data_IF_792784900076
#
_entry.id   IF_792784900076
#
_cell.length_a   1.000
_cell.length_b   1.000
_cell.length_c   1.000
_cell.angle_alpha   90.00
_cell.angle_beta   90.00
_cell.angle_gamma   90.00
#
_symmetry.space_group_name_H-M   'P 1'
#
loop_
_entity.id
_entity.type
_entity.pdbx_description
1 polymer ?
#
# COMPACT_ATOMS: atom_id res chain seq x y z
N UNK A 1 -1.10 20.70 -22.92
CA UNK A 1 -1.34 19.51 -23.94
C UNK A 1 -2.07 18.36 -22.77
N UNK A 2 -3.11 18.33 -23.07
CA UNK A 2 -3.29 16.12 -22.44
C UNK A 2 -2.44 15.26 -22.53
N UNK A 3 -1.53 14.87 -21.58
CA UNK A 3 -0.93 14.01 -21.62
C UNK A 3 -1.58 12.43 -21.86
N UNK A 4 -1.58 11.54 -22.81
CA UNK A 4 -1.45 9.89 -22.90
C UNK A 4 -0.61 9.80 -23.09
N UNK A 5 -0.68 7.97 -22.39
CA UNK A 5 0.46 7.43 -22.44
C UNK A 5 -0.59 5.93 -23.15
N UNK A 6 0.44 5.68 -24.14
CA UNK A 6 -0.15 3.97 -25.12
C UNK A 6 0.65 3.33 -24.86
N UNK A 7 0.07 1.73 -24.43
CA UNK A 7 0.86 0.81 -23.66
C UNK A 7 0.02 -0.12 -24.62
N UNK A 8 -1.07 0.02 -25.45
CA UNK A 8 -1.32 -1.14 -26.35
C UNK A 8 -0.53 -1.58 -27.07
N UNK A 9 -1.24 -2.50 -28.16
CA UNK A 9 -0.86 -3.38 -29.27
C UNK A 9 0.09 -2.62 -30.28
N UNK A 10 1.41 -3.20 -30.48
CA UNK A 10 2.47 -2.77 -30.89
C UNK A 10 1.81 -2.26 -32.42
N UNK A 11 0.90 -3.23 -33.07
CA UNK A 11 0.44 -3.33 -34.42
C UNK A 11 -0.59 -2.17 -34.93
N UNK A 12 -1.07 -0.98 -33.74
CA UNK A 12 -1.83 -0.02 -33.67
C UNK A 12 -1.36 1.34 -33.70
N UNK A 13 -0.29 1.11 -33.14
CA UNK A 13 0.95 2.42 -32.53
C UNK A 13 1.04 3.28 -34.12
N UNK A 14 1.23 3.00 -35.36
CA UNK A 14 1.11 3.70 -36.33
C UNK A 14 -0.44 4.69 -36.17
N UNK A 15 -1.33 4.01 -36.28
CA UNK A 15 -2.72 4.50 -36.44
C UNK A 15 -2.88 6.06 -35.08
N UNK A 16 -2.59 4.69 -33.46
CA UNK A 16 -2.68 6.01 -32.67
C UNK A 16 -1.79 7.75 -32.99
N UNK A 17 -0.14 7.00 -33.27
CA UNK A 17 0.36 8.32 -33.28
C UNK A 17 -0.17 9.53 -34.16
N UNK A 18 -0.93 8.51 -35.62
CA UNK A 18 -1.60 9.37 -36.55
C UNK A 18 -2.58 10.37 -36.60
N UNK A 19 -3.12 9.70 -35.22
CA UNK A 19 -4.51 10.45 -34.49
C UNK A 19 -4.23 10.96 -33.60
N UNK A 20 -3.46 10.92 -32.85
CA UNK A 20 -3.10 11.58 -31.47
C UNK A 20 -2.18 12.39 -31.31
N UNK A 21 -1.33 12.44 -31.78
CA UNK A 21 0.40 12.98 -31.66
C UNK A 21 0.20 14.82 -32.07
N UNK A 22 -0.97 15.33 -32.57
CA UNK A 22 -1.36 16.39 -32.66
C UNK A 22 -1.96 17.13 -31.96
N UNK A 23 -2.69 16.29 -31.30
CA UNK A 23 -3.66 17.02 -30.37
C UNK A 23 -3.43 16.69 -28.86
N UNK A 24 -2.31 16.15 -28.36
CA UNK A 24 -2.06 15.34 -26.93
C UNK A 24 0.06 15.32 -27.08
N UNK A 25 -0.03 15.03 -25.70
CA UNK A 25 1.41 14.78 -25.74
C UNK A 25 1.55 12.91 -25.32
N UNK A 26 1.26 12.81 -26.97
CA UNK A 26 1.26 11.51 -26.84
C UNK A 26 2.57 10.38 -26.50
N UNK A 27 2.93 9.90 -25.29
CA UNK A 27 3.74 8.69 -25.25
C UNK A 27 3.65 7.28 -25.42
N UNK A 28 4.37 6.54 -26.20
CA UNK A 28 4.35 5.02 -26.55
C UNK A 28 4.95 4.76 -25.74
N UNK A 29 4.92 3.56 -24.84
CA UNK A 29 5.38 2.56 -24.09
C UNK A 29 5.17 0.88 -24.59
N UNK A 30 6.07 0.31 -23.83
CA UNK A 30 6.24 -0.86 -24.44
C UNK A 30 4.63 -1.80 -24.29
N UNK A 31 4.28 -2.51 -24.79
CA UNK A 31 2.78 -3.46 -24.64
C UNK A 31 2.57 -3.89 -22.86
N UNK A 32 1.81 -3.59 -22.00
CA UNK A 32 1.63 -4.13 -20.91
C UNK A 32 1.46 -5.60 -20.87
N UNK A 33 0.82 -6.15 -22.10
CA UNK A 33 0.20 -7.75 -22.36
C UNK A 33 0.98 -7.92 -23.95
N UNK A 34 2.40 -7.92 -24.22
CA UNK A 34 3.26 -7.97 -25.64
C UNK A 34 2.77 -9.35 -26.04
N UNK A 35 2.77 -10.68 -25.22
CA UNK A 35 1.52 -11.65 -25.57
C UNK A 35 1.00 -12.15 -24.23
N UNK A 36 0.16 -13.22 -24.87
CA UNK A 36 -1.36 -13.44 -23.80
C UNK A 36 -0.53 -13.82 -22.32
N UNK A 37 0.50 -14.86 -22.40
CA UNK A 37 0.47 -15.51 -20.76
C UNK A 37 1.38 -14.53 -20.53
N UNK A 38 1.68 -13.15 -20.45
CA UNK A 38 3.03 -12.36 -19.76
C UNK A 38 2.33 -10.51 -19.34
N UNK A 39 2.22 -10.74 -18.53
CA UNK A 39 2.53 -8.68 -18.30
C UNK A 39 3.56 -8.14 -18.36
N UNK A 40 3.66 -6.48 -18.65
CA UNK A 40 4.99 -6.10 -18.40
C UNK A 40 4.38 -4.43 -18.46
N UNK A 41 4.02 -4.40 -16.83
CA UNK A 41 3.62 -3.15 -16.68
C UNK A 41 4.62 -2.12 -16.18
N UNK A 42 5.51 -2.32 -15.51
CA UNK A 42 6.62 -1.44 -15.33
C UNK A 42 7.05 -0.14 -16.30
N UNK A 43 6.93 -0.32 -17.62
CA UNK A 43 7.54 0.38 -18.39
C UNK A 43 6.14 1.74 -18.28
N UNK A 44 4.85 1.44 -18.80
CA UNK A 44 3.45 1.99 -18.83
C UNK A 44 3.44 2.40 -16.87
N UNK A 45 3.70 1.67 -15.62
CA UNK A 45 3.84 2.28 -14.34
C UNK A 45 5.09 3.42 -13.85
N UNK A 46 6.10 3.05 -14.91
CA UNK A 46 7.04 4.36 -14.53
C UNK A 46 6.81 5.55 -15.96
N UNK A 47 6.37 5.49 -16.46
CA UNK A 47 5.52 6.40 -17.63
C UNK A 47 4.33 7.63 -16.79
N UNK A 48 3.77 6.81 -16.01
CA UNK A 48 2.77 7.37 -15.40
C UNK A 48 3.14 8.12 -14.13
N UNK A 49 4.15 7.54 -13.49
CA UNK A 49 4.82 8.11 -12.35
C UNK A 49 5.54 9.06 -12.99
N UNK A 50 6.83 9.02 -13.91
CA UNK A 50 6.89 10.26 -14.56
C UNK A 50 5.48 11.56 -14.71
N UNK A 51 5.28 11.28 -15.58
CA UNK A 51 3.88 11.93 -15.80
C UNK A 51 3.77 12.72 -14.40
N UNK A 52 3.10 12.16 -13.50
CA UNK A 52 2.39 12.57 -12.54
C UNK A 52 3.95 13.57 -11.61
N UNK A 53 4.65 12.94 -11.93
CA UNK A 53 5.70 13.89 -11.32
C UNK A 53 6.11 15.57 -12.32
N UNK A 54 6.14 14.66 -13.41
CA UNK A 54 6.26 16.40 -14.09
C UNK A 54 5.46 17.65 -13.91
N UNK A 55 4.19 16.92 -14.13
CA UNK A 55 3.00 17.93 -14.50
C UNK A 55 1.80 18.14 -13.40
N UNK A 56 1.77 17.06 -12.64
CA UNK A 56 1.07 17.17 -10.46
C UNK A 56 2.16 17.78 -9.92
N UNK A 57 3.28 17.24 -9.27
CA UNK A 57 3.90 17.60 -8.44
C UNK A 57 5.00 18.75 -9.01
N UNK A 58 5.10 19.12 -9.81
CA UNK A 58 5.54 19.91 -10.32
C UNK A 58 5.05 21.82 -10.06
N UNK A 59 4.24 21.63 -10.09
CA UNK A 59 2.96 22.45 -9.36
C UNK A 59 2.65 22.97 -8.30
N UNK A 60 3.05 21.49 -7.32
CA UNK A 60 3.19 21.78 -5.77
C UNK A 60 3.79 23.14 -5.05
N UNK A 61 3.66 23.94 -4.38
CA UNK A 61 4.10 24.81 -3.39
C UNK A 61 5.36 24.16 -2.75
N UNK A 62 6.10 25.16 -3.05
CA UNK A 62 7.73 24.98 -2.83
C UNK A 62 8.36 23.71 -3.25
N UNK A 63 7.66 22.86 -4.40
CA UNK A 63 8.66 21.66 -4.90
C UNK A 63 9.52 21.82 -5.83
N UNK A 64 9.82 23.55 -6.60
CA UNK A 64 10.68 23.42 -7.68
C UNK A 64 11.95 24.17 -7.02
N UNK A 65 11.47 24.93 -5.64
CA UNK A 65 12.52 25.41 -4.44
C UNK A 65 13.18 24.64 -4.02
N UNK A 66 12.63 23.38 -3.51
CA UNK A 66 12.98 22.02 -3.03
C UNK A 66 14.34 20.94 -3.89
N UNK A 67 13.54 20.66 -5.16
CA UNK A 67 14.26 20.05 -6.47
C UNK A 67 16.11 20.64 -6.44
N UNK A 68 15.94 22.14 -6.26
CA UNK A 68 16.90 22.50 -6.63
C UNK A 68 17.57 22.42 -5.16
N UNK A 69 17.38 22.31 -3.93
CA UNK A 69 17.91 21.79 -2.64
C UNK A 69 18.77 20.77 -2.54
N UNK A 70 18.03 19.85 -3.38
CA UNK A 70 18.25 18.41 -3.32
C UNK A 70 19.44 17.78 -4.13
N UNK A 71 20.61 16.70 -3.86
CA UNK A 71 20.74 16.24 -4.98
C UNK A 71 20.31 14.53 -5.45
N UNK A 72 19.70 14.37 -4.66
CA UNK A 72 18.77 13.14 -5.74
C UNK A 72 17.32 13.99 -5.92
N UNK A 73 16.66 12.72 -6.79
CA UNK A 73 15.00 13.04 -7.08
C UNK A 73 14.50 13.50 -5.97
N UNK A 74 13.33 13.97 -5.78
CA UNK A 74 12.55 13.91 -4.86
C UNK A 74 11.79 12.48 -5.03
N UNK A 75 10.98 11.68 -4.04
CA UNK A 75 10.83 10.22 -4.17
C UNK A 75 9.57 10.36 -3.30
N UNK A 76 8.28 9.39 -3.71
CA UNK A 76 6.84 9.81 -3.14
C UNK A 76 7.14 8.55 -2.14
N UNK A 77 6.12 8.68 -1.06
CA UNK A 77 6.67 7.79 0.78
C UNK A 77 6.20 6.65 -0.28
N UNK A 78 5.12 6.21 -0.94
CA UNK A 78 5.19 4.97 -1.30
C UNK A 78 6.24 4.41 -1.81
N UNK A 79 6.78 5.18 -2.91
CA UNK A 79 8.39 4.40 -4.02
C UNK A 79 9.41 3.99 -2.46
N UNK A 80 9.81 5.32 -1.66
CA UNK A 80 10.82 5.09 -0.85
C UNK A 80 10.64 3.63 0.27
N UNK A 81 9.05 3.62 0.83
CA UNK A 81 8.58 2.63 1.94
C UNK A 81 8.43 0.82 0.86
N UNK A 82 8.37 1.17 -0.50
CA UNK A 82 8.90 -0.29 -1.27
C UNK A 82 9.73 -1.08 -1.19
N UNK A 83 11.00 0.25 -1.50
CA UNK A 83 12.54 -0.52 -1.35
C UNK A 83 12.67 -1.28 -0.49
N UNK A 84 11.85 -0.73 1.02
CA UNK A 84 12.76 -1.19 2.41
C UNK A 84 11.93 -2.72 2.34
N UNK A 85 10.79 -2.48 2.23
CA UNK A 85 9.66 -3.59 2.50
C UNK A 85 10.62 -4.95 1.29
N UNK A 86 11.13 -4.41 -0.13
CA UNK A 86 11.30 -5.09 -0.92
C UNK A 86 12.96 -5.97 -0.45
N UNK A 87 13.76 -4.54 0.10
CA UNK A 87 15.02 -5.31 0.86
C UNK A 87 15.13 -6.03 1.66
N UNK A 88 14.02 -6.28 2.20
CA UNK A 88 13.79 -6.82 4.01
C UNK A 88 13.38 -8.26 3.44
N UNK A 89 12.05 -8.84 2.31
CA UNK A 89 11.42 -10.14 1.58
C UNK A 89 12.84 -10.42 0.93
N UNK A 90 13.77 -9.72 0.02
CA UNK A 90 14.94 -10.20 -0.98
C UNK A 90 16.04 -10.79 0.06
N UNK A 91 16.55 -10.43 1.27
CA UNK A 91 17.22 -10.66 2.03
C UNK A 91 16.64 -11.65 3.11
N UNK A 92 15.67 -11.78 3.16
CA UNK A 92 15.44 -13.21 4.20
C UNK A 92 14.96 -13.93 3.08
N UNK A 93 14.46 -13.93 1.69
CA UNK A 93 13.77 -14.88 1.12
C UNK A 93 12.47 -15.13 1.37
N UNK A 94 11.90 -14.35 2.01
CA UNK A 94 10.35 -14.50 2.89
C UNK A 94 9.16 -13.77 1.46
N UNK A 95 7.95 -14.28 1.94
CA UNK A 95 7.09 -13.46 1.35
C UNK A 95 6.85 -12.65 2.79
N UNK A 96 6.17 -11.15 2.13
CA UNK A 96 5.96 -9.83 3.18
C UNK A 96 4.86 -9.46 2.71
N UNK A 97 4.12 -8.55 3.42
CA UNK A 97 3.19 -7.59 3.63
C UNK A 97 4.02 -6.37 4.08
N UNK A 98 4.02 -5.10 3.86
CA UNK A 98 3.98 -4.14 4.39
C UNK A 98 2.72 -2.80 4.28
N UNK A 99 2.73 -2.34 5.51
CA UNK A 99 1.91 -0.81 5.17
C UNK A 99 1.99 0.14 6.24
N UNK A 100 1.62 1.10 5.09
CA UNK A 100 1.65 2.48 5.35
C UNK A 100 0.07 3.06 5.47
N UNK A 101 0.14 3.75 7.29
CA UNK A 101 -1.40 3.96 7.14
C UNK A 101 -0.98 5.71 7.30
N UNK A 102 -1.48 6.82 6.43
CA UNK A 102 -1.29 7.90 6.77
C UNK A 102 -2.77 8.43 7.41
N UNK A 103 -2.41 10.18 7.16
CA UNK A 103 -3.79 11.11 6.82
C UNK A 103 -4.90 11.00 6.32
N UNK A 104 -4.08 10.35 4.93
CA UNK A 104 -5.08 10.94 3.73
C UNK A 104 -5.19 9.23 2.86
N UNK A 105 -4.20 8.92 3.16
CA UNK A 105 -4.25 6.99 2.16
C UNK A 105 -3.74 6.05 2.72
N UNK A 106 -3.85 4.90 2.69
CA UNK A 106 -2.85 3.61 3.16
C UNK A 106 -2.56 3.19 2.11
N UNK A 107 -1.06 2.80 2.10
CA UNK A 107 -0.22 2.37 1.02
C UNK A 107 0.00 0.81 1.41
N UNK A 108 -0.80 -0.53 0.28
CA UNK A 108 0.21 -1.55 0.97
C UNK A 108 1.01 -2.39 -0.30
N UNK A 109 1.82 -2.83 0.57
CA UNK A 109 2.90 -3.43 -0.14
C UNK A 109 2.59 -5.20 0.10
N UNK A 110 3.19 -5.80 -0.94
CA UNK A 110 3.29 -7.22 -0.77
C UNK A 110 4.77 -7.41 -1.66
N UNK A 111 4.98 -8.69 -1.44
CA UNK A 111 6.14 -9.25 -2.03
C UNK A 111 5.51 -11.25 -1.96
N UNK A 112 5.44 -11.54 -3.02
CA UNK A 112 5.08 -12.87 -2.69
C UNK A 112 5.85 -13.76 -3.87
N UNK A 113 6.35 -14.85 -3.31
CA UNK A 113 6.99 -15.91 -4.32
C UNK A 113 7.57 -14.34 -5.92
N UNK A 114 8.92 -13.74 -4.86
CA UNK A 114 9.94 -12.80 -5.30
C UNK A 114 8.57 -12.00 -6.36
N UNK A 115 7.58 -11.93 -6.21
CA UNK A 115 6.66 -10.48 -7.25
C UNK A 115 6.45 -9.66 -6.63
N UNK A 116 7.05 -8.14 -6.91
CA UNK A 116 5.99 -6.91 -6.03
C UNK A 116 5.15 -6.44 -6.27
N UNK A 117 3.58 -6.01 -5.18
CA UNK A 117 2.79 -5.70 -5.73
C UNK A 117 2.51 -3.97 -4.81
N UNK A 118 2.04 -3.35 -5.68
CA UNK A 118 1.60 -1.78 -4.56
C UNK A 118 0.26 -1.59 -5.03
N UNK A 119 -0.40 -1.02 -3.72
CA UNK A 119 -1.82 -0.12 -3.95
C UNK A 119 -1.55 1.11 -2.93
N UNK A 120 -2.31 1.55 -3.68
CA UNK A 120 -2.73 3.33 -2.72
C UNK A 120 -4.26 3.13 -2.69
N UNK A 121 -4.87 3.09 -1.65
CA UNK A 121 -6.02 3.38 -1.54
C UNK A 121 -6.42 4.73 -0.71
N UNK A 122 -6.47 5.87 -2.01
CA UNK A 122 -6.68 7.43 -1.74
C UNK A 122 -7.67 7.58 -0.91
N UNK A 123 -8.83 6.48 -0.42
CA UNK A 123 -9.36 7.26 0.24
C UNK A 123 -9.66 6.37 1.76
N UNK A 124 -8.88 5.83 2.16
CA UNK A 124 -8.92 5.35 3.46
C UNK A 124 -7.49 5.93 4.33
N UNK A 125 -7.89 6.50 5.13
CA UNK A 125 -7.07 7.85 5.86
C UNK A 125 -7.24 8.21 7.08
N UNK A 126 -6.18 8.58 8.28
CA UNK A 126 -7.09 8.56 9.66
C UNK A 126 -7.55 10.09 10.03
N UNK A 127 -7.27 11.02 9.00
CA UNK A 127 -7.05 12.40 8.94
C UNK A 127 -7.51 12.83 8.03
N UNK A 128 -7.65 13.00 6.84
CA UNK A 128 -8.16 13.72 5.59
C UNK A 128 -9.39 13.06 5.19
N UNK A 129 -9.57 11.60 5.24
CA UNK A 129 -10.02 10.40 4.81
C UNK A 129 -10.90 9.68 5.99
N UNK A 130 -10.57 9.85 6.77
CA UNK A 130 -11.38 9.09 7.98
C UNK A 130 -12.83 9.12 7.49
N UNK A 131 -13.40 10.02 7.27
CA UNK A 131 -14.37 9.80 7.01
C UNK A 131 -15.47 9.41 5.90
N UNK A 132 -14.72 9.05 4.75
CA UNK A 132 -14.43 7.90 3.90
C UNK A 132 -13.95 6.24 4.17
N UNK A 133 -13.29 6.11 5.50
CA UNK A 133 -13.60 4.90 5.94
C UNK A 133 -14.80 4.38 6.84
N UNK A 134 -15.57 5.45 7.43
CA UNK A 134 -16.69 5.38 7.69
C UNK A 134 -18.05 4.66 6.76
N UNK A 135 -17.47 5.90 5.69
CA UNK A 135 -18.79 5.05 4.46
C UNK A 135 -18.26 4.29 3.96
N UNK A 136 -17.32 3.90 3.56
CA UNK A 136 -16.51 2.07 3.21
C UNK A 136 -16.56 0.92 4.26
N UNK A 137 -16.52 1.25 5.24
CA UNK A 137 -16.49 0.20 6.16
C UNK A 137 -18.12 0.07 6.73
N UNK A 138 -19.00 1.10 6.93
CA UNK A 138 -19.99 1.23 7.53
C UNK A 138 -19.74 1.06 9.26
N UNK A 139 -21.21 1.68 9.85
CA UNK A 139 -20.88 2.10 11.20
C UNK A 139 -20.20 1.07 12.07
N UNK A 140 -21.56 -0.08 11.84
CA UNK A 140 -21.72 -1.79 12.38
C UNK A 140 -19.92 -1.87 12.75
N UNK A 141 -18.72 -2.06 11.34
CA UNK A 141 -18.05 -2.48 11.32
C UNK A 141 -16.94 -2.02 12.41
N UNK A 142 -17.48 -0.58 12.54
CA UNK A 142 -16.17 0.14 13.37
C UNK A 142 -16.57 0.05 14.69
N UNK A 143 -18.34 -0.45 15.28
CA UNK A 143 -18.21 -0.19 16.69
C UNK A 143 -17.99 -1.40 17.34
N UNK A 144 -18.07 -2.68 16.36
CA UNK A 144 -17.48 -4.20 17.08
C UNK A 144 -16.34 -3.75 17.73
N UNK A 145 -15.36 -3.02 17.39
CA UNK A 145 -14.17 -2.59 18.31
C UNK A 145 -14.59 -1.63 18.93
N UNK A 146 -15.75 -1.36 19.83
CA UNK A 146 -15.82 -0.50 20.51
C UNK A 146 -16.60 -0.80 21.62
N UNK A 147 -16.50 -0.65 22.76
CA UNK A 147 -17.13 -1.08 24.02
C UNK A 147 -18.67 -0.59 24.21
N UNK A 148 -19.53 -1.64 24.18
CA UNK A 148 -21.21 -1.45 24.08
C UNK A 148 -21.54 -0.36 24.61
N UNK A 149 -21.35 1.10 25.31
CA UNK A 149 -22.05 2.15 26.11
C UNK A 149 -21.92 3.23 24.75
N UNK A 150 -20.60 3.33 23.74
CA UNK A 150 -20.50 4.12 22.83
C UNK A 150 -22.06 4.68 21.88
N UNK A 151 -22.65 5.74 22.20
CA UNK A 151 -23.66 6.07 21.24
C UNK A 151 -23.04 6.37 19.65
N UNK A 152 -24.07 5.87 18.47
CA UNK A 152 -23.39 6.11 17.36
C UNK A 152 -23.44 7.52 16.57
N UNK A 153 -24.70 8.15 17.34
CA UNK A 153 -24.34 9.70 16.98
C UNK A 153 -23.32 10.23 17.66
N UNK A 154 -22.58 10.18 18.43
CA UNK A 154 -21.17 10.24 19.18
C UNK A 154 -20.67 10.30 18.17
N UNK A 155 -19.93 8.98 18.14
CA UNK A 155 -19.53 8.69 17.29
C UNK A 155 -19.38 9.52 15.63
N UNK A 156 -20.14 9.52 15.05
CA UNK A 156 -20.29 9.76 13.95
C UNK A 156 -19.95 11.52 13.80
N UNK A 157 -20.13 12.29 14.51
CA UNK A 157 -20.12 13.53 15.29
C UNK A 157 -17.97 13.11 15.49
N UNK A 158 -17.82 12.74 16.28
CA UNK A 158 -16.04 12.80 16.71
C UNK A 158 -15.21 12.23 15.18
N UNK A 159 -15.78 11.83 14.52
CA UNK A 159 -15.25 10.89 13.12
C UNK A 159 -15.17 12.64 12.12
N UNK A 160 -16.30 13.31 12.01
CA UNK A 160 -16.43 14.33 11.95
C UNK A 160 -15.47 15.73 11.66
N UNK A 161 -15.41 15.78 12.94
CA UNK A 161 -14.49 16.83 13.72
C UNK A 161 -13.30 16.55 13.91
N UNK A 162 -12.70 15.08 13.66
CA UNK A 162 -11.47 14.84 12.92
C UNK A 162 -11.02 15.44 12.22
N UNK A 163 -11.80 14.97 10.93
CA UNK A 163 -11.96 14.90 9.20
C UNK A 163 -11.69 16.77 9.27
N UNK A 164 -12.52 17.25 9.67
CA UNK A 164 -12.39 18.97 10.09
C UNK A 164 -11.23 19.43 10.53
N UNK A 165 -10.28 18.96 11.16
CA UNK A 165 -9.06 19.14 12.31
C UNK A 165 -8.69 18.03 12.02
N UNK A 166 -7.93 17.95 10.99
CA UNK A 166 -7.00 16.61 10.55
C UNK A 166 -5.79 16.30 11.88
N UNK A 167 -5.19 17.48 11.87
CA UNK A 167 -3.98 17.93 12.67
C UNK A 167 -4.23 17.40 14.23
N UNK A 168 -5.37 17.30 14.46
CA UNK A 168 -6.17 16.61 16.21
C UNK A 168 -5.23 15.61 16.38
N UNK A 169 -4.67 15.02 17.60
CA UNK A 169 -4.24 13.84 17.89
C UNK A 169 -5.17 13.32 19.44
N UNK A 170 -5.44 11.96 19.54
CA UNK A 170 -6.72 11.75 20.53
C UNK A 170 -5.55 11.84 22.26
N UNK A 171 -6.38 12.88 22.98
CA UNK A 171 -5.86 13.40 24.48
C UNK A 171 -7.13 12.55 25.20
N UNK A 172 -7.95 11.80 25.04
CA UNK A 172 -8.52 10.78 25.74
C UNK A 172 -8.44 9.66 25.44
N UNK A 173 -8.87 8.96 26.34
CA UNK A 173 -9.01 7.43 26.09
C UNK A 173 -9.56 7.10 25.01
N UNK A 174 -11.08 7.47 24.97
CA UNK A 174 -11.81 7.06 24.08
C UNK A 174 -11.80 7.29 22.98
N UNK A 175 -11.49 8.72 22.66
CA UNK A 175 -11.22 9.40 21.25
C UNK A 175 -9.62 8.37 20.54
N UNK A 176 -8.95 7.57 21.33
CA UNK A 176 -7.68 7.01 20.91
C UNK A 176 -8.28 5.55 20.27
N UNK A 177 -9.22 4.92 21.12
CA UNK A 177 -9.96 3.81 21.13
C UNK A 177 -11.01 3.81 19.87
N UNK A 178 -11.71 4.97 20.05
CA UNK A 178 -12.17 5.15 18.49
C UNK A 178 -11.35 5.22 17.07
N UNK A 179 -10.16 6.49 17.18
CA UNK A 179 -9.46 6.03 16.02
C UNK A 179 -8.55 4.77 16.51
N UNK A 180 -8.15 4.11 17.02
CA UNK A 180 -7.73 2.55 16.91
C UNK A 180 -8.94 1.30 16.02
N UNK A 181 -10.06 1.65 16.54
CA UNK A 181 -11.08 0.84 15.56
C UNK A 181 -11.24 1.10 14.78
N UNK A 182 -11.18 2.69 14.12
CA UNK A 182 -11.07 3.05 12.59
C UNK A 182 -9.93 2.48 11.81
N UNK A 183 -8.96 2.72 12.32
CA UNK A 183 -7.95 2.50 11.99
C UNK A 183 -7.62 0.92 11.19
N UNK A 184 -8.31 -0.09 12.17
CA UNK A 184 -8.35 -1.25 12.29
C UNK A 184 -9.04 -2.13 10.30
N UNK A 185 -10.37 -0.67 10.78
CA UNK A 185 -11.42 -1.14 9.34
C UNK A 185 -10.79 -0.09 8.34
N UNK A 186 -9.69 0.84 8.05
CA UNK A 186 -9.14 1.50 7.05
C UNK A 186 -7.80 0.19 6.51
N UNK A 187 -7.29 -0.51 8.08
CA UNK A 187 -6.50 -1.60 7.12
C UNK A 187 -6.61 -2.34 6.74
N UNK A 188 -7.92 -3.07 7.08
CA UNK A 188 -8.83 -4.01 6.48
C UNK A 188 -9.48 -3.94 4.79
N UNK A 189 -9.52 -2.89 4.58
CA UNK A 189 -10.46 -2.40 3.18
C UNK A 189 -9.39 -1.96 2.48
N UNK A 190 -8.15 -1.57 3.10
CA UNK A 190 -6.64 -1.39 1.78
C UNK A 190 -6.26 -2.44 1.64
N UNK A 191 -6.40 -3.59 2.71
CA UNK A 191 -5.76 -4.74 2.48
C UNK A 191 -6.87 -5.69 1.01
N UNK A 192 -8.16 -5.86 1.67
CA UNK A 192 -8.93 -6.14 0.87
C UNK A 192 -8.79 -5.93 -0.85
N UNK A 193 -8.55 -4.13 -0.82
CA UNK A 193 -8.35 -3.71 -2.24
C UNK A 193 -6.97 -4.49 -3.04
N UNK A 194 -6.23 -4.22 -1.70
CA UNK A 194 -4.95 -4.92 -2.38
C UNK A 194 -4.89 -6.47 -2.91
N UNK A 195 -5.39 -7.39 -2.05
CA UNK A 195 -5.72 -8.91 -2.45
C UNK A 195 -6.71 -8.70 -4.07
N UNK A 196 -6.96 -7.66 -4.15
CA UNK A 196 -8.39 -7.70 -5.28
C UNK A 196 -7.62 -7.33 -6.49
N UNK A 197 -6.55 -6.68 -6.62
CA UNK A 197 -5.44 -5.88 -7.51
C UNK A 197 -4.29 -6.83 -7.23
N UNK A 198 -3.61 -7.42 -6.68
CA UNK A 198 -2.40 -8.03 -6.87
C UNK A 198 -3.18 -9.90 -7.00
N UNK A 199 -3.46 -9.88 -8.51
CA UNK A 199 -4.10 -11.33 -8.56
C UNK A 199 -3.05 -11.69 -9.85
N UNK A 200 -3.19 -13.00 -10.14
CA UNK A 200 -2.31 -13.38 -11.22
C UNK A 200 -2.84 -13.23 -12.42
N UNK A 201 -2.29 -13.67 -13.64
CA UNK A 201 -2.92 -13.14 -15.41
C UNK A 201 -4.56 -13.86 -15.54
N UNK A 202 -5.27 -12.94 -15.72
CA UNK A 202 -6.65 -13.18 -16.46
C UNK A 202 -6.80 -13.22 -17.30
N UNK A 203 -7.64 -14.14 -18.05
CA UNK A 203 -8.05 -14.49 -19.05
C UNK A 203 -6.84 -15.33 -20.33
N UNK A 204 -5.66 -15.97 -19.83
CA UNK A 204 -5.56 -16.91 -20.25
C UNK A 204 -6.02 -18.63 -20.50
N UNK A 205 -6.15 -18.91 -21.89
CA UNK A 205 -6.65 -20.13 -21.69
C UNK A 205 -5.15 -20.87 -21.54
N UNK A 206 -4.99 -21.40 -20.17
CA UNK A 206 -3.58 -22.50 -19.66
C UNK A 206 -4.10 -23.70 -20.71
N UNK A 207 -2.98 -23.98 -21.15
CA UNK A 207 -2.58 -25.29 -22.02
C UNK A 207 -3.02 -26.26 -20.78
N UNK A 208 -4.12 -26.56 -20.70
CA UNK A 208 -4.17 -27.72 -19.60
C UNK A 208 -3.45 -29.03 -20.29
N UNK A 209 -2.35 -29.17 -19.03
CA UNK A 209 -2.10 -30.34 -18.63
C UNK A 209 -2.86 -31.48 -18.44
N UNK A 210 -2.91 -32.63 -17.83
CA UNK A 210 -3.81 -33.92 -17.50
C UNK A 210 -3.53 -33.59 -15.88
N UNK A 211 -2.40 -33.43 -15.46
CA UNK A 211 -2.17 -32.80 -14.14
C UNK A 211 -2.63 -31.39 -13.40
N UNK A 212 -3.16 -30.14 -14.26
CA UNK A 212 -3.90 -29.28 -13.95
C UNK A 212 -5.34 -29.53 -13.68
N UNK A 213 -5.62 -30.28 -14.83
CA UNK A 213 -7.44 -30.80 -14.45
C UNK A 213 -7.84 -31.17 -12.76
N UNK A 214 -6.68 -31.40 -11.39
CA UNK A 214 -6.57 -31.99 -10.45
C UNK A 214 -6.49 -30.71 -9.33
N UNK A 215 -5.24 -29.96 -9.41
CA UNK A 215 -5.69 -28.23 -9.27
C UNK A 215 -6.26 -27.24 -10.25
N UNK A 216 -7.72 -27.19 -9.34
CA UNK A 216 -8.52 -25.81 -10.15
C UNK A 216 -7.68 -24.81 -10.05
N UNK A 217 -7.18 -23.75 -10.24
CA UNK A 217 -6.31 -22.86 -9.57
C UNK A 217 -7.21 -21.92 -10.56
N UNK A 218 -7.75 -21.19 -10.03
CA UNK A 218 -9.11 -20.22 -11.10
C UNK A 218 -7.82 -19.15 -11.78
N UNK A 219 -8.20 -18.45 -12.93
CA UNK A 219 -7.40 -17.22 -13.80
C UNK A 219 -7.97 -16.14 -12.71
N UNK A 220 -7.26 -15.19 -12.29
CA UNK A 220 -7.37 -14.25 -11.45
C UNK A 220 -7.42 -14.46 -10.18
N UNK A 221 -6.96 -15.50 -9.45
CA UNK A 221 -6.80 -15.53 -7.79
C UNK A 221 -5.72 -14.65 -7.46
N UNK A 222 -5.84 -14.43 -5.96
CA UNK A 222 -4.68 -13.54 -5.34
C UNK A 222 -3.73 -13.90 -5.28
N UNK A 223 -2.55 -13.40 -5.72
CA UNK A 223 -1.39 -13.34 -4.95
C UNK A 223 -0.77 -13.89 -3.97
N UNK A 224 -1.77 -13.42 -2.80
CA UNK A 224 -1.67 -13.34 -1.10
C UNK A 224 -1.67 -14.61 -1.11
N UNK A 225 -1.04 -14.98 -0.57
CA UNK A 225 -0.99 -16.44 0.30
C UNK A 225 -1.01 -16.13 1.57
N UNK A 226 -1.47 -16.22 2.83
CA UNK A 226 -1.46 -15.78 4.24
C UNK A 226 -0.72 -16.92 4.93
N UNK A 227 -1.16 -18.16 4.39
CA UNK A 227 0.09 -19.34 4.93
C UNK A 227 1.62 -19.46 4.42
N UNK A 228 1.82 -18.73 4.03
CA UNK A 228 3.23 -18.78 2.98
C UNK A 228 3.83 -16.82 3.58
N UNK A 229 3.17 -16.43 4.31
CA UNK A 229 3.25 -14.80 5.14
C UNK A 229 4.20 -14.95 6.17
N UNK A 230 5.02 -14.39 6.14
CA UNK A 230 6.33 -14.62 6.77
C UNK A 230 6.28 -13.35 8.13
N UNK A 231 5.92 -12.18 7.41
CA UNK A 231 6.53 -10.97 8.02
C UNK A 231 5.08 -9.72 7.60
N UNK A 232 4.12 -9.24 8.90
CA UNK A 232 3.74 -8.48 7.97
C UNK A 232 4.41 -6.67 9.15
N UNK A 233 4.70 -5.74 8.41
CA UNK A 233 5.48 -4.60 8.81
C UNK A 233 4.20 -3.54 8.58
N UNK A 234 4.34 -2.63 9.86
CA UNK A 234 3.09 -1.68 9.75
C UNK A 234 4.01 -0.45 10.08
N UNK A 235 3.64 0.38 9.57
CA UNK A 235 4.48 2.04 9.29
C UNK A 235 3.34 2.99 9.71
N UNK A 236 3.29 4.23 9.82
CA UNK A 236 2.59 5.23 9.62
C UNK A 236 1.80 5.69 11.15
N UNK A 237 1.45 6.75 11.02
CA UNK A 237 0.97 7.67 12.68
C UNK A 237 0.32 6.71 13.55
N UNK A 238 -0.52 6.16 13.10
CA UNK A 238 -1.61 5.22 14.12
C UNK A 238 -0.92 3.35 14.30
N UNK A 239 -0.05 3.16 13.55
CA UNK A 239 0.78 1.84 14.02
C UNK A 239 1.69 2.42 14.60
N UNK A 240 3.01 3.28 14.29
CA UNK A 240 4.02 3.51 14.86
C UNK A 240 4.08 4.35 16.57
N UNK A 241 2.84 5.37 16.60
CA UNK A 241 2.70 5.99 17.67
C UNK A 241 1.99 5.70 18.91
N UNK A 242 1.09 4.02 18.73
CA UNK A 242 0.40 3.61 19.41
C UNK A 242 0.83 3.55 20.65
N UNK A 243 0.39 3.81 21.94
CA UNK A 243 0.90 4.25 23.31
C UNK A 243 1.32 2.65 23.57
N UNK A 244 1.23 1.55 23.37
CA UNK A 244 1.44 0.90 23.55
C UNK A 244 1.73 -0.61 22.52
N UNK A 245 2.69 -0.68 22.00
CA UNK A 245 3.06 -2.01 20.79
C UNK A 245 2.12 -2.96 20.69
N UNK A 246 1.25 -3.34 22.01
CA UNK A 246 0.23 -4.38 21.67
C UNK A 246 -0.90 -4.09 20.92
N UNK A 247 -1.12 -2.80 20.61
CA UNK A 247 -2.24 -2.25 20.49
C UNK A 247 -2.15 -2.12 18.57
N UNK A 248 -0.26 -1.98 18.37
CA UNK A 248 0.17 -1.97 16.95
C UNK A 248 -0.61 -3.32 16.42
N UNK A 249 0.11 -4.35 17.24
CA UNK A 249 0.18 -5.74 17.04
C UNK A 249 -1.65 -6.09 16.72
N UNK A 250 -2.42 -5.92 17.30
CA UNK A 250 -3.59 -6.49 17.55
C UNK A 250 -4.64 -5.66 16.37
N UNK A 251 -4.01 -4.70 16.11
CA UNK A 251 -4.66 -3.40 14.75
C UNK A 251 -3.93 -4.30 13.51
N UNK A 252 -3.31 -4.91 13.56
CA UNK A 252 -2.76 -5.50 12.34
C UNK A 252 -3.37 -7.27 12.17
N UNK A 253 -3.11 -7.88 13.32
CA UNK A 253 -3.40 -8.99 13.58
C UNK A 253 -5.73 -9.26 13.05
N UNK A 254 -6.24 -7.81 13.75
CA UNK A 254 -7.26 -7.71 13.25
C UNK A 254 -7.21 -7.24 11.92
N UNK A 255 -6.71 -6.61 11.28
CA UNK A 255 -7.07 -6.03 9.80
C UNK A 255 -6.72 -6.95 9.03
N UNK A 256 -5.37 -7.87 8.77
CA UNK A 256 -4.59 -8.90 7.80
C UNK A 256 -5.07 -10.04 7.83
N UNK A 257 -5.73 -10.69 9.18
CA UNK A 257 -5.81 -12.14 9.79
C UNK A 257 -4.95 -12.95 8.94
N UNK A 258 -3.71 -12.83 9.43
CA UNK A 258 -2.31 -13.80 9.12
C UNK A 258 -2.86 -15.11 9.48
N UNK A 259 -2.22 -16.24 8.88
CA UNK A 259 -2.81 -17.35 8.83
C UNK A 259 -1.48 -18.14 8.83
N UNK A 260 -1.31 -19.44 9.89
CA UNK A 260 0.16 -20.00 9.79
C UNK A 260 0.82 -19.29 11.23
N UNK A 261 2.11 -18.85 10.81
CA UNK A 261 3.09 -18.36 11.65
C UNK A 261 3.81 -16.86 10.69
N UNK A 262 3.13 -15.97 11.19
CA UNK A 262 3.44 -14.68 10.86
C UNK A 262 4.21 -13.75 11.73
N UNK A 263 5.45 -13.03 11.32
CA UNK A 263 5.52 -12.44 12.36
C UNK A 263 5.06 -10.73 12.39
N UNK A 264 4.79 -10.47 13.08
CA UNK A 264 4.58 -8.93 13.32
C UNK A 264 5.96 -8.33 13.78
N UNK A 265 6.13 -7.00 12.73
CA UNK A 265 6.66 -6.09 12.94
C UNK A 265 6.23 -4.82 12.92
N UNK A 266 6.86 -3.54 13.68
CA UNK A 266 6.30 -2.25 13.10
C UNK A 266 7.50 -1.00 13.22
N UNK A 267 7.12 -0.54 11.92
CA UNK A 267 8.33 0.91 11.94
C UNK A 267 8.13 1.57 13.26
N UNK A 268 8.84 1.56 14.33
CA UNK A 268 8.45 2.47 15.66
C UNK A 268 8.71 4.00 15.49
N UNK A 269 9.33 4.48 14.64
CA UNK A 269 9.86 6.15 14.53
C UNK A 269 8.91 6.61 13.46
N UNK A 270 8.59 5.65 12.39
CA UNK A 270 7.97 6.51 10.98
C UNK A 270 9.70 7.28 10.22
N UNK A 271 10.09 5.95 10.24
CA UNK A 271 11.75 6.14 9.24
C UNK A 271 11.33 5.29 8.21
N UNK A 272 10.85 4.89 7.59
CA UNK A 272 10.26 3.61 6.53
C UNK A 272 10.86 5.02 5.39
N UNK A 273 9.86 6.45 5.34
CA UNK A 273 10.13 7.04 3.93
C UNK A 273 11.41 7.53 3.29
N UNK A 274 12.25 7.79 5.11
CA UNK A 274 13.45 8.48 5.15
C UNK A 274 14.20 7.43 4.48
N UNK A 275 14.60 6.53 5.61
CA UNK A 275 15.85 5.40 5.21
C UNK A 275 15.35 4.90 3.74
N UNK A 276 13.82 5.16 2.98
CA UNK A 276 13.92 3.99 1.48
C UNK A 276 14.34 5.31 0.60
N UNK A 277 14.51 6.09 0.85
CA UNK A 277 15.13 7.37 -0.32
C UNK A 277 16.30 7.34 -0.01
N UNK A 278 16.98 7.25 1.53
CA UNK A 278 18.70 7.18 1.78
C UNK A 278 19.45 5.70 1.30
N UNK A 279 18.58 4.64 1.11
CA UNK A 279 18.83 3.54 0.24
C UNK A 279 19.66 3.70 -1.34
N UNK A 280 18.69 4.74 -1.48
CA UNK A 280 19.18 4.84 -2.87
C UNK A 280 20.82 5.24 -3.25
N UNK A 281 21.29 5.95 -2.20
CA UNK A 281 22.32 6.74 -2.06
C UNK A 281 23.53 5.75 -1.03
N UNK A 282 23.18 5.25 -0.20
CA UNK A 282 23.47 4.75 1.02
C UNK A 282 22.99 3.31 1.32
N UNK A 283 22.93 2.32 0.45
CA UNK A 283 21.90 0.95 0.84
C UNK A 283 21.75 0.39 2.25
N UNK A 284 23.56 0.17 2.41
CA UNK A 284 24.02 -0.26 3.38
C UNK A 284 23.93 0.38 4.85
N UNK A 285 24.04 1.57 4.95
CA UNK A 285 23.78 2.16 6.47
C UNK A 285 21.81 2.59 6.48
N UNK A 286 21.30 2.45 5.72
CA UNK A 286 19.58 3.01 5.33
C UNK A 286 19.42 1.32 5.63
N UNK A 287 19.70 0.31 5.49
CA UNK A 287 19.56 -1.04 5.52
C UNK A 287 19.68 -1.43 7.41
N UNK A 288 20.98 -0.82 7.21
CA UNK A 288 21.31 -1.04 9.03
C UNK A 288 20.80 -0.45 9.95
N UNK A 289 20.29 0.85 9.75
CA UNK A 289 19.36 1.58 10.46
C UNK A 289 18.60 1.17 10.68
N UNK A 290 17.79 0.97 9.52
CA UNK A 290 16.43 0.57 9.69
C UNK A 290 15.90 -1.00 10.42
N UNK A 291 16.86 -2.14 10.02
CA UNK A 291 16.96 -3.45 10.92
C UNK A 291 17.57 -3.10 12.48
N UNK A 292 18.22 -2.23 12.83
CA UNK A 292 18.51 -2.00 14.17
C UNK A 292 17.81 -1.21 15.15
N UNK A 293 17.47 0.20 14.45
CA UNK A 293 16.92 1.37 15.43
C UNK A 293 15.55 1.19 14.85
N UNK A 294 14.77 1.02 13.98
CA UNK A 294 13.42 1.47 13.03
C UNK A 294 12.52 0.14 13.39
N UNK A 295 12.95 -0.99 12.70
CA UNK A 295 12.06 -1.96 12.81
C UNK A 295 11.87 -2.96 14.20
N UNK A 296 11.10 -2.60 14.49
CA UNK A 296 10.59 -3.46 16.37
C UNK A 296 10.02 -4.43 16.01
N UNK A 297 10.02 -5.67 16.43
CA UNK A 297 9.63 -6.75 16.25
C UNK A 297 8.14 -6.94 17.50
N UNK A 298 7.40 -7.16 17.43
CA UNK A 298 6.17 -7.49 18.48
C UNK A 298 6.03 -8.29 18.58
N UNK A 299 5.66 -9.76 17.66
CA UNK A 299 6.13 -11.10 18.18
C UNK A 299 5.49 -11.78 16.91
N UNK A 300 5.40 -12.87 17.37
CA UNK A 300 4.59 -14.09 15.82
C UNK A 300 3.02 -14.23 16.29
N UNK A 301 2.68 -13.71 15.39
CA UNK A 301 0.47 -14.43 14.94
C UNK A 301 0.60 -16.36 14.72
N UNK A 302 0.28 -16.38 15.67
CA UNK A 302 0.04 -18.46 15.26
C UNK A 302 -1.47 -18.05 15.04
N UNK A 303 -2.24 -18.32 14.01
CA UNK A 303 -3.56 -18.35 13.84
C UNK A 303 -3.66 -19.62 12.53
N UNK A 304 -4.89 -20.18 13.28
CA UNK A 304 -5.27 -21.43 12.11
C UNK A 304 -5.50 -20.90 10.67
N UNK A 305 -6.06 -21.40 9.69
CA UNK A 305 -6.19 -21.14 8.37
C UNK A 305 -7.49 -21.46 8.34
N UNK A 306 -8.62 -19.89 8.30
CA UNK A 306 -9.84 -19.87 8.00
C UNK A 306 -11.00 -18.71 8.55
#
# INVERSE_FOLDING_TARGET
ELPVIYAGNKDARDIILKTLKENTALVIVENLRPVLERENLSPARNKIHDQFMEHVMAHAPGYKELMKKTDVPIMPTPGAVELLVEAVAKKEKIDAIGVDIGGATTDVFSVFQGIFNRTVSANLGMSYSISNVLAEAGIENIMRWLPEDIDERSLRNRIRNKMIRPTTIPSALEDLKIEQAIAREALRLAFEQHKNMAVGLKGVQQERTISDAFAQTMTGETLIDLMSLSIIIGSGGSLSHAPRRNQTALMAIDAFLPEGVTRIAVDSIFMMPHLGVLSTVHEESATEVFEKDCLLPLGHCIAPAG
#
